data_IF_016475652257
#
_entry.id   IF_016475652257
#
_cell.length_a   1.000
_cell.length_b   1.000
_cell.length_c   1.000
_cell.angle_alpha   90.00
_cell.angle_beta   90.00
_cell.angle_gamma   90.00
#
_symmetry.space_group_name_H-M   'P 1'
#
loop_
_entity.id
_entity.type
_entity.pdbx_description
1 polymer ?
#
# COMPACT_ATOMS: atom_id res chain seq x y z
N UNK A 1 19.79 -12.36 8.60
CA UNK A 1 20.66 -11.79 7.55
C UNK A 1 20.09 -10.38 8.48
N UNK A 2 20.80 -9.42 8.60
CA UNK A 2 21.03 -8.06 9.05
C UNK A 2 20.18 -7.42 7.95
N UNK A 3 18.96 -6.89 8.13
CA UNK A 3 18.55 -5.64 6.55
C UNK A 3 19.54 -4.88 6.64
N UNK A 4 20.16 -4.91 5.15
CA UNK A 4 21.22 -3.56 4.92
C UNK A 4 21.03 -2.52 4.83
N UNK A 5 21.73 -1.70 5.21
CA UNK A 5 21.42 -0.42 6.08
C UNK A 5 21.42 0.79 4.60
N UNK A 6 21.02 0.16 3.09
CA UNK A 6 21.28 0.94 2.08
C UNK A 6 19.59 0.82 1.31
N UNK A 7 18.99 0.18 2.18
CA UNK A 7 17.41 0.36 1.82
C UNK A 7 16.28 0.98 2.34
N UNK A 8 16.81 2.00 3.66
CA UNK A 8 16.24 2.98 3.98
C UNK A 8 16.27 4.60 3.46
N UNK A 9 14.84 5.18 3.06
CA UNK A 9 15.20 6.52 2.47
C UNK A 9 14.53 6.98 3.57
N UNK A 10 15.21 8.52 3.46
CA UNK A 10 14.55 9.58 4.34
C UNK A 10 13.50 10.74 3.74
N UNK A 11 13.01 10.91 4.26
CA UNK A 11 11.45 11.56 3.94
C UNK A 11 11.03 12.86 4.93
N UNK A 12 11.65 14.35 4.57
CA UNK A 12 11.01 15.35 5.62
C UNK A 12 10.42 15.97 4.86
N UNK A 13 9.37 16.66 5.72
CA UNK A 13 7.85 17.17 5.15
C UNK A 13 8.05 18.19 6.86
N UNK A 14 8.50 19.52 6.28
CA UNK A 14 8.82 20.16 7.37
C UNK A 14 9.85 19.68 8.85
N UNK A 15 8.97 20.00 10.05
CA UNK A 15 9.15 19.53 10.67
C UNK A 15 9.02 17.49 11.42
N UNK A 16 8.40 16.74 10.39
CA UNK A 16 8.41 15.35 10.39
C UNK A 16 9.24 15.14 9.63
N UNK A 17 9.85 14.11 10.05
CA UNK A 17 11.10 13.32 8.92
C UNK A 17 10.69 11.87 9.24
N UNK A 18 10.65 11.21 8.20
CA UNK A 18 10.08 9.45 7.97
C UNK A 18 11.47 9.07 7.36
N UNK A 19 11.85 7.58 8.05
CA UNK A 19 12.37 6.36 7.35
C UNK A 19 11.43 5.40 6.94
N UNK A 20 11.83 5.14 5.29
CA UNK A 20 10.90 4.19 4.99
C UNK A 20 11.90 3.26 4.24
N UNK A 21 11.79 2.03 4.41
CA UNK A 21 12.33 0.88 4.17
C UNK A 21 11.80 0.51 2.98
N UNK A 22 12.71 0.72 1.53
CA UNK A 22 11.95 0.12 0.71
C UNK A 22 12.01 -1.32 0.15
N UNK A 23 12.81 -1.86 0.57
CA UNK A 23 13.23 -3.58 0.40
C UNK A 23 11.86 -3.91 1.38
N UNK A 24 11.13 -3.58 2.75
CA UNK A 24 10.44 -3.76 3.53
C UNK A 24 9.07 -3.72 2.53
N UNK A 25 8.74 -2.37 2.21
CA UNK A 25 7.61 -2.23 0.80
C UNK A 25 7.44 -3.02 0.06
N UNK A 26 8.52 -3.43 -0.81
CA UNK A 26 8.66 -4.01 -1.86
C UNK A 26 8.59 -5.54 -1.48
N UNK A 27 8.66 -6.17 -0.29
CA UNK A 27 8.47 -7.49 -0.11
C UNK A 27 6.77 -7.71 0.57
N UNK A 28 6.68 -6.69 1.39
CA UNK A 28 5.13 -6.81 1.93
C UNK A 28 4.11 -6.36 0.20
N UNK A 29 4.64 -5.54 -0.76
CA UNK A 29 3.46 -5.61 -1.54
C UNK A 29 3.33 -6.67 -3.06
N UNK A 30 4.85 -7.42 -2.72
CA UNK A 30 4.94 -8.77 -3.37
C UNK A 30 4.44 -9.81 -2.88
N UNK A 31 3.98 -10.32 -1.44
CA UNK A 31 3.51 -10.88 -0.66
C UNK A 31 2.02 -11.01 -1.27
N UNK A 32 1.25 -9.30 -0.71
CA UNK A 32 -0.18 -8.94 -1.28
C UNK A 32 -0.28 -9.51 -2.22
N UNK A 33 0.27 -9.10 -3.68
CA UNK A 33 0.58 -9.20 -5.30
C UNK A 33 0.33 -11.41 -5.48
N UNK A 34 1.06 -11.95 -4.40
CA UNK A 34 1.20 -13.18 -5.18
C UNK A 34 -0.67 -14.18 -4.09
N UNK A 35 -1.01 -13.09 -3.02
CA UNK A 35 -2.06 -13.68 -2.96
C UNK A 35 -3.27 -13.09 -3.69
N UNK A 36 -3.53 -12.23 -4.33
CA UNK A 36 -4.44 -11.59 -5.27
C UNK A 36 -3.84 -12.19 -6.94
N UNK A 37 -3.09 -13.16 -6.77
CA UNK A 37 -2.32 -13.99 -8.27
C UNK A 37 -1.81 -12.92 -9.10
N UNK A 38 -1.32 -11.75 -8.87
CA UNK A 38 -0.97 -10.86 -9.79
C UNK A 38 0.91 -10.31 -9.53
N UNK A 39 1.38 -10.87 -9.24
CA UNK A 39 2.63 -10.83 -8.77
C UNK A 39 3.60 -10.80 -9.97
N UNK A 40 3.34 -10.80 -11.29
CA UNK A 40 3.52 -10.68 -12.02
C UNK A 40 3.65 -8.93 -12.59
N UNK A 41 2.85 -8.40 -12.31
CA UNK A 41 2.27 -6.97 -12.43
C UNK A 41 3.68 -6.20 -11.62
N UNK A 42 3.60 -5.48 -12.14
CA UNK A 42 4.74 -4.02 -11.45
C UNK A 42 3.91 -3.06 -10.99
N UNK A 43 4.21 -2.64 -9.94
CA UNK A 43 3.72 -1.55 -8.88
C UNK A 43 4.61 -0.73 -8.21
N UNK A 44 4.38 0.77 -8.48
CA UNK A 44 4.89 2.03 -7.99
C UNK A 44 4.05 2.21 -6.69
N UNK A 45 4.98 2.54 -6.00
CA UNK A 45 4.69 3.26 -4.63
C UNK A 45 5.67 4.24 -3.86
N UNK A 46 5.01 5.37 -4.26
CA UNK A 46 5.70 7.15 -4.06
C UNK A 46 4.92 7.26 -2.55
N UNK A 47 5.79 8.17 -1.68
CA UNK A 47 5.59 8.83 -0.66
C UNK A 47 5.52 10.23 -0.68
N UNK A 48 4.63 11.01 -1.18
CA UNK A 48 4.53 12.48 -1.86
C UNK A 48 4.49 13.14 -0.68
N UNK A 49 4.94 14.23 -0.75
CA UNK A 49 4.85 15.18 0.22
C UNK A 49 3.28 16.35 0.51
N UNK A 50 2.74 16.12 1.35
CA UNK A 50 1.18 16.96 2.02
C UNK A 50 0.77 18.07 1.00
N UNK A 51 1.56 18.77 0.05
CA UNK A 51 1.46 19.31 -1.17
C UNK A 51 0.63 18.71 -2.18
N UNK A 52 1.46 17.27 -2.98
CA UNK A 52 1.56 16.70 -3.30
C UNK A 52 0.62 16.01 -3.81
N UNK A 53 0.16 15.32 -2.41
CA UNK A 53 -0.89 14.25 -1.75
C UNK A 53 -2.08 15.32 -2.01
N UNK A 54 -2.15 16.53 -1.97
CA UNK A 54 -3.64 17.52 -1.90
C UNK A 54 -3.73 18.12 -3.81
N UNK A 55 -2.61 18.13 -3.88
CA UNK A 55 -2.61 18.35 -5.52
C UNK A 55 -3.48 17.46 -6.48
N UNK A 56 -2.94 15.48 -6.20
CA UNK A 56 -3.35 14.67 -6.47
C UNK A 56 -4.89 14.44 -6.28
N UNK A 57 -5.24 14.46 -5.34
CA UNK A 57 -6.56 14.37 -5.09
C UNK A 57 -7.67 15.50 -5.45
N UNK A 58 -6.69 16.64 -6.09
CA UNK A 58 -7.66 17.54 -6.18
C UNK A 58 -7.82 17.57 -7.91
N UNK A 59 -6.68 16.86 -8.70
CA UNK A 59 -6.60 16.31 -9.73
C UNK A 59 -7.35 15.33 -10.20
N UNK A 60 -7.28 14.34 -9.83
CA UNK A 60 -7.92 13.53 -10.25
C UNK A 60 -9.16 12.70 -9.40
N UNK A 61 -9.85 13.55 -8.23
CA UNK A 61 -10.82 12.93 -7.38
C UNK A 61 -11.72 14.38 -7.01
N UNK A 62 -11.39 15.68 -7.96
CA UNK A 62 -11.69 17.35 -7.50
C UNK A 62 -12.41 17.52 -6.11
N UNK A 63 -11.18 17.13 -5.15
CA UNK A 63 -11.08 17.04 -3.43
C UNK A 63 -9.51 18.34 -3.40
N UNK A 64 -9.75 19.06 -2.80
CA UNK A 64 -9.07 20.34 -2.61
C UNK A 64 -8.46 19.97 -0.82
N UNK A 65 -8.23 18.98 -0.74
CA UNK A 65 -7.28 18.71 0.75
C UNK A 65 -6.47 16.74 0.19
N UNK A 66 -5.86 17.04 1.47
CA UNK A 66 -4.82 15.59 1.65
C UNK A 66 -6.10 14.34 1.37
N UNK A 67 -5.32 13.13 1.31
CA UNK A 67 -5.74 12.24 1.67
C UNK A 67 -4.32 11.02 2.06
N UNK A 68 -4.70 10.11 3.22
CA UNK A 68 -4.10 8.78 3.44
C UNK A 68 -3.41 8.35 2.33
N UNK A 69 -4.34 7.86 1.35
CA UNK A 69 -3.74 6.92 0.14
C UNK A 69 -4.49 7.53 -1.57
N UNK A 70 -4.13 7.21 -2.15
CA UNK A 70 -4.13 7.09 -3.43
C UNK A 70 -4.33 6.35 -4.37
N UNK A 71 -4.58 5.63 -5.57
CA UNK A 71 -4.18 4.51 -5.99
C UNK A 71 -4.94 4.86 -8.00
N UNK A 72 -3.86 4.51 -8.25
CA UNK A 72 -3.89 4.59 -10.11
C UNK A 72 -4.06 3.74 -10.62
N UNK A 73 -5.06 2.44 -11.04
CA UNK A 73 -5.10 1.47 -11.60
C UNK A 73 -4.77 1.89 -12.73
N UNK A 74 -4.02 0.50 -13.88
CA UNK A 74 -3.53 0.24 -15.04
C UNK A 74 -4.27 -0.74 -15.77
N UNK A 75 -4.72 -1.01 -15.13
CA UNK A 75 -5.00 -2.68 -15.29
C UNK A 75 -6.18 -2.48 -14.92
N UNK A 76 -7.35 -2.87 -15.80
CA UNK A 76 -8.92 -3.85 -15.57
C UNK A 76 -9.32 -4.87 -15.29
N UNK A 77 -9.66 -4.86 -13.74
CA UNK A 77 -9.78 -6.53 -13.07
C UNK A 77 -11.20 -6.73 -12.83
N UNK A 78 -11.96 -7.69 -13.48
CA UNK A 78 -13.51 -7.48 -13.87
C UNK A 78 -13.95 -9.31 -13.81
N UNK A 79 -14.11 -9.80 -12.99
CA UNK A 79 -13.92 -10.01 -11.37
C UNK A 79 -13.05 -9.53 -11.01
N UNK A 80 -12.78 -8.53 -9.60
CA UNK A 80 -11.91 -8.27 -8.93
C UNK A 80 -11.12 -9.42 -8.42
N UNK A 81 -9.78 -10.10 -8.58
CA UNK A 81 -9.31 -10.96 -7.89
C UNK A 81 -9.40 -10.80 -6.60
N UNK A 82 -9.66 -12.07 -5.79
CA UNK A 82 -9.82 -12.15 -4.01
C UNK A 82 -8.51 -13.49 -3.16
N UNK A 83 -8.41 -13.13 -3.07
CA UNK A 83 -7.22 -14.45 -1.94
C UNK A 83 -8.00 -15.94 -2.81
N UNK A 84 -9.31 -15.93 -2.22
CA UNK A 84 -9.67 -17.34 -2.40
C UNK A 84 -9.91 -17.64 -3.93
N UNK A 85 -10.11 -16.75 -4.66
CA UNK A 85 -9.80 -16.89 -6.24
C UNK A 85 -9.03 -16.08 -6.68
N UNK A 86 -7.70 -16.32 -6.89
CA UNK A 86 -7.08 -15.53 -6.98
C UNK A 86 -7.07 -15.45 -8.71
N UNK A 87 -6.35 -14.02 -9.20
CA UNK A 87 -5.80 -13.85 -10.82
C UNK A 87 -4.98 -15.04 -11.10
N UNK A 88 -5.40 -16.18 -12.38
CA UNK A 88 -4.81 -17.26 -12.89
C UNK A 88 -4.01 -16.54 -13.85
N UNK A 89 -2.55 -16.15 -13.84
CA UNK A 89 -1.92 -15.94 -14.77
C UNK A 89 -1.46 -16.84 -16.05
N UNK A 90 -2.23 -16.65 -16.89
CA UNK A 90 -1.61 -16.54 -18.50
C UNK A 90 -0.08 -16.29 -18.26
N UNK A 91 0.65 -17.50 -18.59
CA UNK A 91 2.21 -17.81 -19.32
C UNK A 91 2.89 -16.11 -19.55
N UNK A 92 3.75 -16.04 -18.44
CA UNK A 92 4.22 -14.54 -18.71
C UNK A 92 5.42 -14.18 -19.39
N UNK A 93 5.92 -15.95 -20.29
CA UNK A 93 7.21 -15.75 -21.43
C UNK A 93 7.20 -14.99 -22.64
N UNK A 94 5.65 -14.25 -22.95
CA UNK A 94 5.49 -13.29 -23.89
C UNK A 94 5.03 -12.07 -23.85
N UNK A 95 5.46 -10.91 -23.60
CA UNK A 95 4.78 -9.48 -23.59
C UNK A 95 5.43 -8.52 -22.35
N UNK A 96 5.48 -7.39 -22.95
CA UNK A 96 5.91 -5.91 -22.04
C UNK A 96 5.56 -6.19 -20.51
N UNK A 97 6.04 -5.69 -19.93
CA UNK A 97 5.77 -5.73 -18.08
C UNK A 97 4.13 -5.38 -17.78
N UNK A 98 3.10 -6.31 -17.00
CA UNK A 98 2.06 -5.94 -16.88
C UNK A 98 2.25 -4.89 -16.01
N UNK A 99 1.84 -3.70 -16.04
CA UNK A 99 1.48 -2.64 -15.02
C UNK A 99 -0.02 -2.94 -14.22
N UNK A 100 0.51 -2.79 -13.05
CA UNK A 100 -1.01 -3.00 -11.94
C UNK A 100 -1.21 -1.48 -11.71
N UNK A 101 -0.57 -0.38 -11.49
CA UNK A 101 -0.84 0.93 -11.38
C UNK A 101 0.71 1.24 -9.82
N UNK A 102 -0.39 2.98 -9.67
CA UNK A 102 0.82 3.06 -8.85
C UNK A 102 -0.15 3.54 -7.61
N UNK A 103 0.81 3.47 -6.68
CA UNK A 103 0.21 4.41 -5.05
C UNK A 103 0.87 5.09 -4.47
N UNK A 104 0.08 6.18 -4.24
CA UNK A 104 0.60 6.93 -3.48
C UNK A 104 0.58 7.21 -1.64
N UNK A 105 1.09 7.50 -1.09
CA UNK A 105 1.01 6.77 0.26
C UNK A 105 1.40 8.70 1.48
N UNK A 106 0.64 9.54 2.25
CA UNK A 106 0.46 10.55 2.91
C UNK A 106 1.09 9.85 4.00
N UNK A 107 2.70 9.84 4.40
CA UNK A 107 2.94 9.38 5.65
C UNK A 107 3.08 10.71 6.65
N UNK A 108 2.37 11.49 6.26
CA UNK A 108 2.03 12.50 7.27
C UNK A 108 0.74 12.06 7.51
N UNK A 109 -0.58 12.05 6.73
CA UNK A 109 -1.75 11.75 7.29
C UNK A 109 -2.05 10.00 7.94
N UNK A 110 -1.04 9.14 7.41
CA UNK A 110 -1.08 7.91 8.11
C UNK A 110 -0.55 8.15 9.62
N UNK A 111 0.64 8.87 9.50
CA UNK A 111 0.92 9.22 11.17
C UNK A 111 -0.15 9.81 11.81
N UNK A 112 -1.01 10.36 11.94
CA UNK A 112 -1.72 11.07 12.26
C UNK A 112 -3.34 10.32 12.12
N UNK A 113 -3.61 9.40 11.55
CA UNK A 113 -4.23 8.72 11.33
C UNK A 113 -3.91 7.22 12.25
N UNK A 114 -2.63 6.42 12.58
CA UNK A 114 -1.96 5.61 12.86
C UNK A 114 -1.95 6.30 14.54
N UNK A 115 -1.70 7.31 15.35
CA UNK A 115 -1.81 8.41 16.62
C UNK A 115 -3.47 7.99 17.12
N UNK A 116 -4.75 8.26 16.26
CA UNK A 116 -6.10 8.72 16.41
C UNK A 116 -6.51 7.13 16.89
N UNK A 117 -6.28 6.32 16.01
CA UNK A 117 -6.42 4.51 16.59
C UNK A 117 -5.53 3.97 17.47
N UNK A 118 -4.41 4.80 17.86
CA UNK A 118 -3.11 3.75 19.27
C UNK A 118 -2.69 2.95 18.31
N UNK A 119 -2.00 2.83 16.55
CA UNK A 119 -1.36 1.87 15.98
C UNK A 119 -0.03 2.64 15.62
N UNK A 120 0.94 1.74 15.65
CA UNK A 120 1.94 2.22 14.59
C UNK A 120 2.10 2.72 13.17
N UNK A 121 2.60 3.79 13.27
CA UNK A 121 3.16 4.07 11.39
C UNK A 121 2.82 2.89 10.79
N UNK A 122 4.12 1.92 11.01
CA UNK A 122 4.52 1.26 9.92
C UNK A 122 3.08 0.17 9.44
N UNK A 123 2.14 -0.42 10.96
CA UNK A 123 1.18 -0.96 10.44
C UNK A 123 0.11 -0.11 9.85
N UNK A 124 -0.10 1.18 9.92
CA UNK A 124 -0.48 2.07 8.96
C UNK A 124 -0.17 1.63 7.75
N UNK A 125 1.11 2.36 7.07
CA UNK A 125 1.16 2.06 5.79
C UNK A 125 1.29 0.68 5.48
N UNK A 126 1.30 -0.27 5.92
CA UNK A 126 0.93 -1.42 5.82
C UNK A 126 -0.63 -2.06 5.02
N UNK A 127 -1.43 -1.56 6.53
CA UNK A 127 -2.91 -1.04 6.17
C UNK A 127 -2.93 -0.35 4.61
N UNK A 128 -2.50 0.82 4.28
CA UNK A 128 -2.87 1.51 3.09
C UNK A 128 -2.21 0.98 2.22
N UNK A 129 -0.96 -0.01 1.69
CA UNK A 129 -0.56 -0.65 0.83
C UNK A 129 -1.64 -1.81 0.87
N UNK A 130 -1.93 -2.46 1.29
CA UNK A 130 -3.26 -3.78 1.10
C UNK A 130 -4.57 -2.94 0.87
N UNK A 131 -4.87 -1.75 1.17
CA UNK A 131 -6.21 -1.40 0.63
C UNK A 131 -5.78 -0.64 -0.73
N UNK A 132 -4.72 -0.04 -1.13
CA UNK A 132 -4.51 0.26 -2.24
C UNK A 132 -3.87 -0.47 -3.16
N UNK A 133 -3.63 -1.39 -3.16
CA UNK A 133 -3.44 -2.76 -4.02
C UNK A 133 -4.72 -3.16 -4.15
N UNK A 134 -5.98 -3.47 -3.41
CA UNK A 134 -7.18 -4.21 -3.57
C UNK A 134 -7.96 -3.22 -4.49
N UNK A 135 -7.66 -1.87 -4.35
CA UNK A 135 -7.99 -0.72 -5.18
C UNK A 135 -8.14 -0.80 -6.58
N UNK A 136 -6.40 -1.11 -6.89
CA UNK A 136 -5.45 -1.17 -8.12
C UNK A 136 -5.94 -2.84 -8.63
N UNK A 137 -6.59 -3.72 -7.64
CA UNK A 137 -6.85 -4.84 -8.48
C UNK A 137 -8.71 -4.88 -8.62
N UNK A 138 -9.03 -3.75 -8.80
CA UNK A 138 -10.68 -3.09 -9.12
C UNK A 138 -11.37 -3.30 -7.73
N UNK A 139 -11.40 -3.75 -6.22
CA UNK A 139 -12.05 -3.48 -5.70
C UNK A 139 -12.39 -2.09 -5.32
N UNK A 140 -13.49 -1.83 -4.73
CA UNK A 140 -14.23 -0.94 -4.45
C UNK A 140 -15.25 -0.61 -3.28
N UNK A 141 -15.63 0.56 -2.77
CA UNK A 141 -16.74 0.00 -1.76
C UNK A 141 -17.93 1.61 -2.10
N UNK A 142 -18.31 1.45 -2.97
CA UNK A 142 -19.42 1.87 -3.60
C UNK A 142 -20.41 1.65 -3.08
N UNK A 143 -20.80 0.47 -2.56
CA UNK A 143 -21.97 -0.35 -1.91
C UNK A 143 -21.32 -1.17 -0.81
N UNK A 144 -22.48 -1.58 0.18
CA UNK A 144 -22.28 -2.02 1.48
C UNK A 144 -21.75 -3.95 1.02
N UNK A 145 -22.18 -4.66 0.04
CA UNK A 145 -21.44 -5.63 -0.77
C UNK A 145 -20.28 -5.77 -0.82
N UNK A 146 -19.67 -4.76 -1.93
CA UNK A 146 -18.85 -4.34 -2.06
C UNK A 146 -17.84 -4.33 -1.33
N UNK A 147 -18.07 -3.25 -0.09
CA UNK A 147 -16.96 -2.80 0.98
C UNK A 147 -17.05 -4.13 2.13
N UNK A 148 -17.98 -4.84 2.14
CA UNK A 148 -18.03 -6.18 2.85
C UNK A 148 -17.20 -7.54 2.43
N UNK A 149 -17.13 -7.22 1.07
CA UNK A 149 -15.90 -8.18 0.08
C UNK A 149 -14.61 -7.14 0.47
N UNK A 150 -14.32 -6.10 0.29
CA UNK A 150 -12.93 -5.76 0.31
C UNK A 150 -12.59 -5.57 1.48
N UNK A 151 -13.14 -5.38 2.37
CA UNK A 151 -12.68 -5.18 3.73
C UNK A 151 -12.13 -6.77 4.44
N UNK A 152 -13.37 -8.00 4.03
CA UNK A 152 -12.71 -9.35 4.10
C UNK A 152 -11.36 -9.65 3.74
N UNK A 153 -11.18 -9.32 2.19
CA UNK A 153 -9.79 -9.59 1.76
C UNK A 153 -8.95 -8.35 2.43
N UNK A 154 -9.45 -7.55 3.21
CA UNK A 154 -8.00 -6.35 3.64
C UNK A 154 -7.76 -7.22 4.56
N UNK A 155 -8.80 -7.42 5.50
CA UNK A 155 -8.64 -8.83 7.24
C UNK A 155 -7.48 -9.74 6.66
N UNK A 156 -7.78 -10.77 5.72
CA UNK A 156 -7.19 -11.85 5.50
C UNK A 156 -5.91 -11.47 4.98
N UNK A 157 -5.57 -10.69 4.56
CA UNK A 157 -4.16 -10.44 4.24
C UNK A 157 -3.95 -9.47 5.26
N UNK A 158 -3.95 -8.64 6.22
CA UNK A 158 -3.48 -8.56 6.80
C UNK A 158 -2.95 -9.87 8.32
N UNK A 159 -3.68 -10.08 8.47
CA UNK A 159 -3.93 -11.49 9.37
C UNK A 159 -2.58 -12.14 8.36
N UNK A 160 -2.22 -12.33 7.32
CA UNK A 160 -1.43 -13.55 6.68
C UNK A 160 -0.52 -12.97 7.02
N UNK A 161 -0.18 -12.03 6.90
CA UNK A 161 1.31 -10.86 6.78
C UNK A 161 1.27 -10.81 8.52
N UNK A 162 0.77 -10.86 9.44
CA UNK A 162 0.78 -10.88 10.42
C UNK A 162 1.29 -11.76 11.11
N UNK A 163 1.27 -13.36 10.48
CA UNK A 163 1.17 -14.29 10.93
C UNK A 163 2.63 -14.97 10.67
N UNK A 164 3.50 -14.61 9.78
CA UNK A 164 4.85 -14.56 9.16
C UNK A 164 5.86 -14.25 10.19
N UNK A 165 5.57 -13.42 10.95
CA UNK A 165 7.00 -12.48 11.14
C UNK A 165 6.31 -11.95 12.90
N UNK A 166 6.64 -11.39 13.73
CA UNK A 166 6.57 -10.79 14.97
C UNK A 166 6.26 -9.39 14.09
N UNK A 167 5.16 -8.48 14.60
CA UNK A 167 4.62 -7.26 14.45
C UNK A 167 6.03 -6.09 14.34
N UNK A 168 6.84 -6.12 15.69
CA UNK A 168 8.00 -5.17 15.83
C UNK A 168 9.13 -5.44 14.90
N UNK A 169 9.26 -6.59 14.27
CA UNK A 169 10.16 -7.12 13.00
C UNK A 169 9.91 -6.81 11.61
N UNK A 170 8.02 -6.93 11.47
CA UNK A 170 7.81 -6.24 9.45
C UNK A 170 8.14 -4.97 9.51
N UNK A 171 7.28 -3.92 11.18
CA UNK A 171 7.30 -3.18 11.16
C UNK A 171 7.84 -1.71 12.00
N UNK A 172 9.28 -2.71 11.95
CA UNK A 172 10.36 -1.17 12.76
C UNK A 172 10.95 -0.77 11.69
N UNK A 173 10.79 0.32 10.74
CA UNK A 173 11.60 1.28 10.53
C UNK A 173 10.90 2.74 10.32
N UNK A 174 9.37 2.87 10.01
CA UNK A 174 9.20 4.16 10.19
C UNK A 174 9.17 5.03 11.59
N UNK A 175 10.45 5.66 11.81
CA UNK A 175 10.67 6.27 13.27
C UNK A 175 10.56 8.10 12.46
N UNK A 176 9.78 8.28 13.60
CA UNK A 176 10.12 9.64 13.61
C UNK A 176 11.38 10.46 14.56
N UNK A 177 12.34 10.74 13.41
CA UNK A 177 13.80 11.32 13.63
C UNK A 177 12.81 12.66 14.93
N UNK A 178 13.43 11.95 16.33
CA UNK A 178 13.58 13.46 17.27
C UNK A 178 14.45 14.15 16.74
N UNK A 179 13.97 15.34 16.35
CA UNK A 179 14.94 16.97 16.72
C UNK A 179 15.79 17.02 17.65
#
# INVERSE_FOLDING_TARGET
>A
MEPDSTSNYEFSFGPHTYLVNFDQIERVSKEIQKRLGVDDYELSVDFPSPEEMRKLNQEYRDKDKSTDVLSFPQQDFDPPPTVESPFRNVDPTDGPPRLLGDLAISLVDAEENAKNIGQSLDREVCFLLVHGILHLCGHDHLDVEEEHIMLAQQRMIMEALEEGEPPSRVWAHCARSKA
#
